data_IF_446406371714
#
_entry.id   IF_446406371714
#
_cell.length_a   1.000
_cell.length_b   1.000
_cell.length_c   1.000
_cell.angle_alpha   90.00
_cell.angle_beta   90.00
_cell.angle_gamma   90.00
#
_symmetry.space_group_name_H-M   'P 1'
#
loop_
_entity.id
_entity.type
_entity.pdbx_description
1 polymer ?
#
# COMPACT_ATOMS: atom_id res chain seq x y z
N UNK A 1 16.55 46.77 24.86
CA UNK A 1 17.43 46.28 23.69
C UNK A 1 18.30 44.79 23.90
N UNK A 2 18.50 44.28 25.35
CA UNK A 2 19.31 43.45 25.73
C UNK A 2 18.27 42.59 26.01
N UNK A 3 16.95 42.65 26.49
CA UNK A 3 16.04 41.64 26.76
C UNK A 3 15.50 40.82 25.21
N UNK A 4 15.25 41.49 24.39
CA UNK A 4 14.99 40.40 22.90
C UNK A 4 15.56 40.13 22.59
N UNK A 5 16.83 39.93 22.92
CA UNK A 5 18.02 39.08 22.36
C UNK A 5 18.32 37.49 23.15
N UNK A 6 17.85 37.50 24.31
CA UNK A 6 17.77 36.10 25.43
C UNK A 6 16.16 35.59 24.95
N UNK A 7 15.46 35.86 24.37
CA UNK A 7 14.15 35.29 24.11
C UNK A 7 14.72 34.41 23.14
N UNK A 8 15.50 35.31 21.89
CA UNK A 8 15.70 34.31 20.58
C UNK A 8 16.72 33.08 21.08
N UNK A 9 17.65 33.73 21.93
CA UNK A 9 18.82 32.64 21.81
C UNK A 9 17.67 31.11 22.71
N UNK A 10 17.09 31.48 23.44
CA UNK A 10 16.13 29.70 24.12
C UNK A 10 15.34 29.31 22.76
N UNK A 11 14.72 29.29 21.91
CA UNK A 11 14.34 28.99 21.04
C UNK A 11 15.33 28.49 20.07
N UNK A 12 16.50 28.25 19.98
CA UNK A 12 18.16 27.56 19.87
C UNK A 12 18.09 26.48 20.55
N UNK A 13 17.92 25.92 21.81
CA UNK A 13 18.22 25.29 22.55
C UNK A 13 17.62 24.02 23.05
N UNK A 14 16.35 24.07 22.35
CA UNK A 14 15.16 22.30 22.52
C UNK A 14 16.15 21.72 20.99
N UNK A 15 16.74 21.23 20.68
CA UNK A 15 17.35 20.01 20.00
C UNK A 15 16.18 19.40 19.96
N UNK A 16 15.59 18.85 18.86
CA UNK A 16 14.59 18.18 18.71
C UNK A 16 15.14 16.63 19.75
N UNK A 17 15.02 15.86 20.65
CA UNK A 17 15.02 15.07 21.64
C UNK A 17 15.17 13.81 20.70
N UNK A 18 16.64 13.48 19.61
CA UNK A 18 16.50 12.46 18.56
C UNK A 18 16.37 10.93 19.52
N UNK A 19 14.90 10.85 20.04
CA UNK A 19 14.62 9.52 20.98
C UNK A 19 15.73 8.55 19.89
N UNK A 20 16.47 8.08 20.71
CA UNK A 20 17.63 6.54 19.99
C UNK A 20 16.08 5.87 19.91
N UNK A 21 15.40 5.69 18.83
CA UNK A 21 14.25 4.46 18.73
C UNK A 21 15.06 3.18 18.08
N UNK A 22 15.07 1.77 18.48
CA UNK A 22 15.46 1.01 17.77
C UNK A 22 15.39 0.66 16.82
N UNK A 23 16.58 0.17 15.90
CA UNK A 23 16.25 -0.25 14.23
C UNK A 23 15.10 -0.82 13.79
N UNK A 24 14.17 -1.11 14.50
CA UNK A 24 12.96 -1.02 13.95
C UNK A 24 11.68 -0.23 14.25
N UNK A 25 11.84 0.69 15.17
CA UNK A 25 10.56 1.77 15.10
C UNK A 25 10.54 2.40 14.27
N UNK A 26 11.08 2.55 13.54
CA UNK A 26 10.92 3.16 11.70
C UNK A 26 9.44 2.54 10.95
N UNK A 27 9.59 1.01 11.54
CA UNK A 27 8.13 0.13 10.70
C UNK A 27 7.12 0.92 11.48
N UNK A 28 7.05 1.72 12.69
CA UNK A 28 5.72 1.88 13.46
C UNK A 28 5.32 3.30 13.81
N UNK A 29 6.47 4.39 13.47
CA UNK A 29 6.80 5.53 13.18
C UNK A 29 5.56 6.26 11.95
N UNK A 30 4.51 7.09 11.99
CA UNK A 30 3.83 7.27 11.48
C UNK A 30 3.18 8.65 11.55
N UNK A 31 2.76 9.49 10.29
CA UNK A 31 2.35 10.59 10.54
C UNK A 31 1.31 10.63 10.85
N UNK A 32 0.96 11.42 12.19
CA UNK A 32 -0.81 11.65 12.48
C UNK A 32 -1.75 12.27 11.30
N UNK A 33 -1.71 11.99 10.20
CA UNK A 33 -2.88 12.44 9.25
C UNK A 33 -3.70 11.56 8.81
N UNK A 34 -5.08 12.44 8.80
CA UNK A 34 -6.11 11.41 8.26
C UNK A 34 -6.19 11.14 6.84
N UNK A 35 -5.30 11.82 6.14
CA UNK A 35 -4.88 11.82 4.89
C UNK A 35 -4.67 10.33 4.40
N UNK A 36 -3.34 9.55 5.45
CA UNK A 36 -2.96 7.90 5.43
C UNK A 36 -4.21 7.39 5.28
N UNK A 37 -5.41 7.40 6.46
CA UNK A 37 -6.57 6.78 7.12
C UNK A 37 -7.15 6.65 5.17
N UNK A 38 -7.71 7.83 4.59
CA UNK A 38 -8.10 7.71 3.56
C UNK A 38 -7.49 7.18 2.12
N UNK A 39 -6.46 7.02 2.31
CA UNK A 39 -5.69 6.03 1.30
C UNK A 39 -5.45 4.28 1.46
N UNK A 40 -5.31 4.09 2.90
CA UNK A 40 -5.54 3.11 3.16
C UNK A 40 -6.56 2.42 3.15
N UNK A 41 -7.65 3.03 3.53
CA UNK A 41 -9.31 2.95 2.84
C UNK A 41 -9.49 2.40 1.66
N UNK A 42 -9.26 3.56 0.60
CA UNK A 42 -9.29 3.29 -0.61
C UNK A 42 -8.50 2.01 -1.24
N UNK A 43 -6.92 1.94 -0.74
CA UNK A 43 -6.14 0.49 -1.27
C UNK A 43 -7.17 -0.69 -0.43
N UNK A 44 -7.64 -0.92 0.75
CA UNK A 44 -8.78 -1.36 1.32
C UNK A 44 -9.54 -2.22 0.47
N UNK A 45 -10.35 -1.17 0.13
CA UNK A 45 -11.45 -1.39 -0.65
C UNK A 45 -11.61 -1.86 -1.87
N UNK A 46 -10.50 -1.65 -2.79
CA UNK A 46 -9.92 -1.82 -4.32
C UNK A 46 -9.81 -3.44 -3.87
N UNK A 47 -8.94 -3.54 -2.99
CA UNK A 47 -8.26 -5.35 -2.72
C UNK A 47 -9.16 -5.77 -1.60
N UNK A 48 -10.02 -5.28 -0.95
CA UNK A 48 -11.36 -6.68 -0.91
C UNK A 48 -11.99 -6.54 -1.98
N UNK A 49 -12.19 -6.08 -3.11
CA UNK A 49 -12.95 -6.56 -4.12
C UNK A 49 -12.07 -7.48 -5.00
N UNK A 50 -10.34 -6.92 -5.13
CA UNK A 50 -9.91 -8.13 -6.04
C UNK A 50 -9.19 -9.29 -5.64
N UNK A 51 -8.89 -9.19 -4.05
CA UNK A 51 -9.00 -10.40 -3.40
C UNK A 51 -10.04 -11.33 -2.78
N UNK A 52 -10.80 -10.78 -2.52
CA UNK A 52 -12.32 -11.94 -3.15
C UNK A 52 -12.64 -12.67 -3.84
N UNK A 53 -12.60 -11.55 -5.45
CA UNK A 53 -12.49 -12.04 -6.23
C UNK A 53 -11.68 -13.20 -6.88
N UNK A 54 -10.34 -13.07 -6.94
CA UNK A 54 -9.57 -14.14 -6.71
C UNK A 54 -9.10 -15.82 -5.60
N UNK A 55 -9.43 -14.93 -4.63
CA UNK A 55 -9.03 -15.95 -3.23
C UNK A 55 -11.16 -16.98 -3.25
N UNK A 56 -11.61 -16.17 -3.50
CA UNK A 56 -13.24 -16.76 -3.12
C UNK A 56 -14.05 -16.89 -4.48
N UNK A 57 -13.50 -16.26 -5.27
CA UNK A 57 -14.03 -15.91 -6.84
C UNK A 57 -15.61 -15.58 -6.69
N UNK A 58 -15.84 -14.71 -5.63
CA UNK A 58 -16.93 -14.04 -5.64
C UNK A 58 -16.59 -12.82 -7.03
N UNK A 59 -17.83 -12.12 -7.17
CA UNK A 59 -17.76 -10.58 -8.48
C UNK A 59 -17.57 -11.40 -9.87
N UNK A 60 -17.67 -12.91 -9.81
CA UNK A 60 -17.42 -12.94 -11.16
C UNK A 60 -15.83 -14.03 -11.13
N UNK A 61 -15.44 -14.14 -10.15
CA UNK A 61 -13.97 -14.69 -10.10
C UNK A 61 -14.18 -16.05 -10.02
N UNK A 62 -12.82 -16.71 -10.64
CA UNK A 62 -12.53 -18.17 -10.94
C UNK A 62 -12.07 -18.73 -9.61
N UNK A 63 -12.18 -18.17 -8.52
CA UNK A 63 -11.20 -18.64 -7.50
C UNK A 63 -9.88 -19.14 -7.48
N UNK A 64 -9.60 -19.55 -6.40
CA UNK A 64 -7.90 -19.54 -6.20
C UNK A 64 -6.87 -20.45 -7.13
N UNK A 65 -7.79 -21.71 -7.00
CA UNK A 65 -7.09 -22.54 -8.23
C UNK A 65 -7.00 -21.84 -9.29
N UNK A 66 -7.89 -21.74 -10.31
CA UNK A 66 -8.52 -21.53 -11.44
C UNK A 66 -7.35 -19.97 -11.70
N UNK A 67 -7.37 -19.03 -10.55
CA UNK A 67 -6.86 -17.66 -10.85
C UNK A 67 -5.30 -17.95 -10.72
N UNK A 68 -4.78 -19.02 -10.11
CA UNK A 68 -3.68 -19.10 -10.01
C UNK A 68 -2.92 -19.42 -11.25
N UNK A 69 -3.48 -20.59 -12.00
CA UNK A 69 -3.36 -21.56 -13.11
C UNK A 69 -3.62 -20.46 -14.72
N UNK A 70 -4.47 -19.63 -14.47
CA UNK A 70 -4.32 -18.62 -15.29
C UNK A 70 -3.19 -17.74 -15.56
N UNK A 71 -2.52 -17.27 -14.09
CA UNK A 71 -0.93 -16.55 -14.22
C UNK A 71 -0.60 -17.14 -14.86
N UNK A 72 -0.13 -18.35 -14.42
CA UNK A 72 1.09 -19.45 -14.80
C UNK A 72 0.98 -19.72 -15.99
N UNK A 73 -0.51 -19.84 -16.97
CA UNK A 73 -0.73 -20.07 -17.79
C UNK A 73 -0.16 -19.14 -19.18
N UNK A 74 -0.62 -17.84 -18.47
CA UNK A 74 -0.86 -16.69 -19.61
C UNK A 74 0.60 -15.63 -19.13
N UNK A 75 1.05 -15.91 -17.88
CA UNK A 75 1.97 -14.67 -17.80
C UNK A 75 3.67 -15.68 -17.29
N UNK A 76 3.61 -16.92 -17.21
CA UNK A 76 4.53 -18.47 -16.59
C UNK A 76 4.94 -17.60 -15.63
N UNK A 77 3.83 -17.16 -14.52
CA UNK A 77 4.21 -17.00 -12.97
C UNK A 77 4.44 -18.33 -12.47
N UNK A 78 5.21 -18.51 -11.62
CA UNK A 78 5.12 -19.97 -10.90
C UNK A 78 4.00 -19.88 -9.48
N UNK A 79 3.64 -21.04 -9.86
CA UNK A 79 2.73 -21.52 -8.83
C UNK A 79 2.34 -20.50 -7.19
N UNK A 80 3.91 -20.95 -6.78
CA UNK A 80 4.25 -20.21 -5.80
C UNK A 80 3.86 -19.01 -5.16
N UNK A 81 4.08 -18.14 -6.77
CA UNK A 81 4.31 -16.51 -6.58
C UNK A 81 3.04 -16.36 -6.70
N UNK A 82 1.93 -16.58 -7.57
CA UNK A 82 0.62 -16.81 -7.97
C UNK A 82 0.28 -16.71 -6.66
N UNK A 83 0.08 -18.20 -5.43
CA UNK A 83 0.08 -18.04 -4.29
C UNK A 83 0.16 -16.72 -3.30
N UNK A 84 0.98 -16.53 -3.56
CA UNK A 84 1.71 -15.33 -2.26
C UNK A 84 1.12 -14.26 -2.79
N UNK A 85 1.14 -13.91 -3.89
CA UNK A 85 0.17 -13.06 -4.67
C UNK A 85 -1.10 -12.72 -4.07
N UNK A 86 -2.10 -13.88 -4.09
CA UNK A 86 -3.37 -13.76 -3.13
C UNK A 86 -2.86 -13.57 -1.60
N UNK A 87 -1.66 -13.76 -0.96
CA UNK A 87 -1.92 -13.93 0.04
C UNK A 87 -1.53 -12.58 0.49
N UNK A 88 -0.69 -11.58 -0.41
CA UNK A 88 -0.53 -10.32 -0.39
C UNK A 88 -2.06 -9.84 -0.50
N UNK A 89 -2.51 -9.96 -1.28
CA UNK A 89 -4.02 -9.08 -1.72
C UNK A 89 -4.85 -9.28 -0.53
N UNK A 90 -5.10 -10.97 0.37
CA UNK A 90 -5.70 -10.51 1.12
C UNK A 90 -5.68 -9.76 2.69
N UNK A 91 -3.79 -9.79 2.69
CA UNK A 91 -3.62 -9.33 3.46
C UNK A 91 -3.44 -7.58 3.78
N UNK A 92 -3.30 -7.21 2.21
CA UNK A 92 -3.95 -5.96 2.62
C UNK A 92 -4.64 -5.34 3.13
N UNK A 93 -6.00 -6.00 2.86
CA UNK A 93 -7.81 -5.44 3.26
C UNK A 93 -6.61 -5.61 4.74
N UNK A 94 -6.97 -6.51 5.13
CA UNK A 94 -6.49 -6.49 6.64
C UNK A 94 -5.34 -5.45 7.68
N UNK A 95 -4.49 -5.22 6.75
CA UNK A 95 -3.16 -4.17 7.22
C UNK A 95 -3.65 -2.79 6.84
N UNK A 96 -4.60 -2.40 5.79
CA UNK A 96 -4.89 -1.15 5.52
C UNK A 96 -6.19 -0.77 6.12
N UNK A 97 -7.31 -1.50 6.85
CA UNK A 97 -8.21 -1.56 7.49
C UNK A 97 -7.64 -1.63 8.79
N UNK A 98 -7.00 -2.34 9.56
CA UNK A 98 -6.80 -2.03 11.06
C UNK A 98 -4.89 -1.21 11.50
N UNK A 99 -4.94 -0.78 10.22
CA UNK A 99 -3.72 0.36 10.54
C UNK A 99 -2.39 -0.63 10.97
N UNK A 100 -2.51 -1.87 10.78
CA UNK A 100 -1.67 -2.68 11.43
C UNK A 100 -0.35 -3.60 10.18
N UNK A 101 1.12 -3.38 10.70
CA UNK A 101 2.56 -3.99 9.81
C UNK A 101 1.71 -2.96 8.61
N UNK A 102 1.46 -1.80 8.33
CA UNK A 102 0.99 -1.41 7.18
C UNK A 102 2.12 -0.26 6.10
N UNK A 103 3.30 -0.58 6.76
CA UNK A 103 4.71 -0.20 6.01
C UNK A 103 5.00 -1.42 5.37
N UNK A 104 5.58 -2.71 5.69
CA UNK A 104 5.92 -4.03 5.07
C UNK A 104 4.53 -4.54 4.08
N UNK A 105 3.77 -4.07 4.47
CA UNK A 105 2.50 -4.37 3.67
C UNK A 105 2.56 -3.90 2.30
N UNK A 106 2.19 -2.71 2.63
CA UNK A 106 2.06 -1.94 1.41
C UNK A 106 3.83 -2.04 0.53
N UNK A 107 4.71 -2.38 0.64
CA UNK A 107 6.09 -2.34 0.15
C UNK A 107 5.86 -3.72 -0.25
N UNK A 108 5.26 -4.76 0.10
CA UNK A 108 4.79 -5.82 -0.86
C UNK A 108 3.72 -5.93 -1.82
N UNK A 109 2.45 -5.15 -1.55
CA UNK A 109 1.82 -4.97 -2.24
C UNK A 109 2.03 -3.38 -3.48
N UNK A 110 2.76 -2.43 -3.11
CA UNK A 110 3.88 -1.59 -4.55
C UNK A 110 4.31 -2.66 -4.94
N UNK A 111 4.93 -3.93 -5.00
CA UNK A 111 6.18 -4.88 -5.54
C UNK A 111 5.01 -5.41 -6.39
N UNK A 112 3.91 -5.96 -6.12
CA UNK A 112 2.74 -6.69 -6.43
C UNK A 112 1.93 -5.97 -7.72
N UNK A 113 2.03 -4.61 -7.50
CA UNK A 113 1.02 -3.73 -8.35
C UNK A 113 1.71 -3.52 -9.09
N UNK A 114 3.56 -3.02 -9.58
CA UNK A 114 4.39 -2.88 -10.12
C UNK A 114 4.55 -3.95 -11.18
N UNK A 115 4.58 -5.26 -10.38
CA UNK A 115 4.27 -6.27 -11.46
C UNK A 115 3.51 -6.63 -12.18
N UNK A 116 2.15 -6.36 -11.90
CA UNK A 116 1.10 -6.43 -12.17
C UNK A 116 0.45 -5.45 -13.62
N UNK A 117 0.92 -4.47 -13.14
CA UNK A 117 1.24 -2.77 -14.47
C UNK A 117 1.82 -3.23 -15.44
N UNK A 118 2.97 -3.77 -15.08
CA UNK A 118 3.53 -4.63 -16.32
C UNK A 118 3.22 -5.50 -17.21
N UNK A 119 2.93 -7.07 -16.48
CA UNK A 119 2.30 -8.07 -16.72
C UNK A 119 1.04 -7.73 -17.68
N UNK A 120 -0.02 -7.00 -17.41
CA UNK A 120 -1.05 -6.91 -17.66
C UNK A 120 -1.69 -5.71 -18.18
N UNK A 121 -0.95 -4.66 -17.88
CA UNK A 121 -1.60 -3.25 -18.10
C UNK A 121 -0.70 -2.50 -18.99
N UNK A 122 0.51 -2.53 -19.35
CA UNK A 122 1.60 -2.03 -20.03
C UNK A 122 1.31 -1.83 -21.56
N UNK A 123 1.03 -3.24 -22.33
CA UNK A 123 0.71 -3.29 -23.53
C UNK A 123 -0.40 -2.45 -23.47
N UNK A 124 -1.51 -1.80 -23.22
CA UNK A 124 -2.79 -1.34 -23.33
C UNK A 124 -2.43 0.16 -23.45
N UNK A 125 -1.15 0.74 -22.93
CA UNK A 125 -1.28 1.93 -22.80
C UNK A 125 -1.59 2.61 -21.83
N UNK A 126 -1.63 3.83 -21.68
CA UNK A 126 -1.89 4.83 -20.48
C UNK A 126 -3.36 4.45 -19.86
N UNK A 127 -4.36 4.81 -21.20
CA UNK A 127 -5.85 4.73 -20.28
C UNK A 127 -6.46 4.02 -20.59
N UNK A 128 -7.56 3.68 -19.00
CA UNK A 128 -8.51 2.93 -19.21
C UNK A 128 -9.35 2.40 -19.97
N UNK A 129 -10.20 1.19 -20.34
CA UNK A 129 -10.37 0.82 -21.52
C UNK A 129 -11.05 1.95 -22.19
N UNK A 130 -11.00 1.90 -23.12
CA UNK A 130 -12.28 3.22 -23.78
C UNK A 130 -13.31 2.28 -24.75
N UNK A 131 -14.13 0.99 -24.60
CA UNK A 131 -14.66 0.71 -25.29
C UNK A 131 -14.81 -1.37 -25.42
N UNK A 132 -15.06 -1.80 -25.80
CA UNK A 132 -15.48 -3.44 -25.75
C UNK A 132 -14.20 -3.93 -26.51
N UNK A 133 -13.74 -4.35 -25.88
CA UNK A 133 -12.25 -5.69 -26.06
C UNK A 133 -11.56 -4.41 -26.30
N UNK A 134 -10.81 -3.47 -25.74
CA UNK A 134 -9.72 -3.23 -25.48
C UNK A 134 -9.33 -2.81 -24.19
N UNK A 135 -8.36 -3.55 -24.10
CA UNK A 135 -7.58 -3.88 -22.51
C UNK A 135 -7.52 -2.22 -21.64
N UNK A 136 -7.62 -2.51 -20.44
CA UNK A 136 -7.53 -1.34 -19.61
C UNK A 136 -5.96 -1.19 -19.66
N UNK A 137 -5.49 0.08 -19.48
CA UNK A 137 -4.11 0.92 -19.80
C UNK A 137 -3.41 0.61 -18.45
N UNK A 138 -2.24 1.30 -18.09
CA UNK A 138 -1.58 0.94 -16.62
C UNK A 138 -1.95 2.84 -15.53
N UNK A 139 -3.05 3.38 -16.48
CA UNK A 139 -3.54 4.38 -15.48
C UNK A 139 -4.30 4.15 -13.74
N UNK A 140 -4.23 3.51 -13.95
CA UNK A 140 -5.48 2.76 -12.74
C UNK A 140 -4.47 2.21 -11.35
N UNK A 141 -3.61 1.74 -12.48
CA UNK A 141 -2.34 0.37 -11.32
C UNK A 141 -1.35 1.25 -11.44
N UNK A 142 -1.05 2.62 -11.78
CA UNK A 142 -0.21 3.77 -11.54
C UNK A 142 -0.90 4.52 -10.18
N UNK A 143 -1.90 4.76 -10.26
CA UNK A 143 -2.63 5.47 -8.86
C UNK A 143 -2.63 4.71 -7.75
N UNK A 144 -2.99 3.45 -7.52
CA UNK A 144 -2.78 2.53 -6.41
C UNK A 144 -1.52 2.30 -6.54
N UNK A 145 -0.44 1.98 -6.89
CA UNK A 145 0.86 1.82 -6.85
C UNK A 145 1.10 3.19 -5.99
N UNK A 146 1.13 4.86 -6.69
CA UNK A 146 1.80 5.39 -5.98
C UNK A 146 0.91 5.67 -4.80
N UNK A 147 -0.63 5.46 -4.36
CA UNK A 147 -0.70 5.29 -2.76
C UNK A 147 -0.06 4.41 -2.12
N UNK A 148 0.25 3.57 -2.41
CA UNK A 148 0.60 2.11 -2.02
C UNK A 148 2.25 2.46 -1.25
N UNK A 149 2.73 3.13 -2.39
CA UNK A 149 4.38 4.11 -2.14
C UNK A 149 4.03 5.17 -0.81
N UNK A 150 2.50 6.20 -0.76
CA UNK A 150 2.86 7.06 -0.05
C UNK A 150 2.17 6.77 1.26
N UNK A 151 1.82 5.69 1.38
CA UNK A 151 1.08 4.75 2.48
C UNK A 151 2.66 4.04 2.93
N UNK A 152 4.04 3.58 2.03
CA UNK A 152 4.73 3.05 2.49
C UNK A 152 5.79 3.82 3.35
N UNK A 153 5.87 4.80 2.86
CA UNK A 153 6.93 5.96 3.21
C UNK A 153 5.52 6.75 4.59
N UNK A 154 4.57 7.26 4.77
CA UNK A 154 3.77 8.13 5.23
C UNK A 154 3.51 7.34 6.33
N UNK A 155 3.29 6.07 6.68
CA UNK A 155 3.06 4.97 7.46
C UNK A 155 1.35 4.83 7.77
N UNK A 156 0.76 4.44 8.48
CA UNK A 156 -0.44 4.07 8.66
C UNK A 156 -1.19 5.25 9.20
N UNK A 157 -0.84 6.78 9.40
CA UNK A 157 -1.51 7.06 9.89
C UNK A 157 -2.57 7.37 11.23
N UNK A 158 -3.14 8.87 11.37
CA UNK A 158 -4.58 8.56 12.36
C UNK A 158 -5.21 7.14 12.20
N UNK A 159 -6.20 7.29 13.91
CA UNK A 159 -6.50 6.00 14.02
C UNK A 159 -5.91 4.41 13.43
N UNK A 160 -4.96 3.84 13.86
CA UNK A 160 -3.95 2.73 13.26
C UNK A 160 -3.34 2.13 14.26
N UNK A 161 -3.41 0.95 14.63
CA UNK A 161 -2.57 0.27 15.26
C UNK A 161 -1.19 0.44 15.61
N UNK A 162 -0.67 0.70 14.74
CA UNK A 162 1.05 0.82 14.60
C UNK A 162 1.33 2.43 15.03
N UNK A 163 0.40 3.52 15.28
CA UNK A 163 0.21 4.41 15.52
C UNK A 163 0.08 4.50 17.15
N UNK A 164 -0.78 3.62 17.54
CA UNK A 164 -0.84 3.45 19.12
C UNK A 164 0.72 2.79 19.84
N UNK A 165 1.39 1.98 19.04
CA UNK A 165 2.17 0.82 18.92
C UNK A 165 3.57 1.79 19.18
N UNK A 166 3.92 2.93 18.66
CA UNK A 166 4.83 3.71 18.39
C UNK A 166 4.73 4.85 18.91
N UNK A 167 4.14 5.19 20.30
CA UNK A 167 4.07 6.20 21.42
C UNK A 167 5.18 5.59 22.20
#
# INVERSE_FOLDING_TARGET
MVALIRQDLAFCSESPNIQRGGKVDWLFQTEHSLSYVFLRFGLALTFFMHGTQHAFGWHGGKGPKAQVTNWRDKYHIPVAVGVFALVIELSTVISMTLGFLVRPVAFCLAVFIAFAMFLSHWSSGFFLAQGPGKGSGVEYTLALLLMALAVMFGGAGALSIDGLSGR
#
